data_IF_496216151190
#
_entry.id   IF_496216151190
#
_cell.length_a   1.000
_cell.length_b   1.000
_cell.length_c   1.000
_cell.angle_alpha   90.00
_cell.angle_beta   90.00
_cell.angle_gamma   90.00
#
_symmetry.space_group_name_H-M   'P 1'
#
loop_
_entity.id
_entity.type
_entity.pdbx_description
1 polymer ?
#
# COMPACT_ATOMS: atom_id res chain seq x y z
N UNK A 1 -10.77 15.20 8.54
CA UNK A 1 -11.85 14.10 8.76
C UNK A 1 -10.64 13.24 9.72
N UNK A 2 -11.13 12.86 10.76
CA UNK A 2 -10.38 11.72 11.59
C UNK A 2 -10.67 10.12 10.62
N UNK A 3 -9.03 10.10 10.14
CA UNK A 3 -9.36 8.50 9.65
C UNK A 3 -10.05 7.69 10.62
N UNK A 4 -10.57 6.64 9.89
CA UNK A 4 -11.43 5.35 10.14
C UNK A 4 -10.37 4.00 9.25
N UNK A 5 -9.59 4.21 10.08
CA UNK A 5 -8.63 2.58 9.63
C UNK A 5 -9.68 0.89 9.98
N UNK A 6 -9.25 0.14 9.16
CA UNK A 6 -9.53 -1.09 9.24
C UNK A 6 -9.07 -1.52 10.66
N UNK A 7 -9.96 -2.26 11.17
CA UNK A 7 -9.22 -3.10 12.63
C UNK A 7 -9.58 -4.51 12.58
N UNK A 8 -9.74 -5.34 11.39
CA UNK A 8 -10.07 -6.58 10.94
C UNK A 8 -10.25 -6.95 9.51
N UNK A 9 -9.65 -8.28 9.50
CA UNK A 9 -9.05 -9.23 8.06
C UNK A 9 -10.24 -10.36 7.83
N UNK A 10 -10.77 -10.58 7.12
CA UNK A 10 -11.58 -11.81 7.24
C UNK A 10 -10.71 -12.97 6.87
N UNK A 11 -11.10 -14.14 7.30
CA UNK A 11 -9.96 -15.12 7.50
C UNK A 11 -10.96 -16.07 6.17
N UNK A 12 -10.21 -16.50 4.94
CA UNK A 12 -10.33 -17.39 4.05
C UNK A 12 -11.49 -18.57 4.46
N UNK A 13 -12.49 -18.51 3.67
CA UNK A 13 -13.15 -19.83 3.65
C UNK A 13 -14.04 -19.82 5.23
N UNK A 14 -14.22 -18.78 5.70
CA UNK A 14 -15.08 -18.88 7.53
C UNK A 14 -15.51 -17.87 7.16
N UNK A 15 -16.48 -17.56 7.96
CA UNK A 15 -17.47 -16.37 8.80
C UNK A 15 -16.45 -15.92 9.96
N UNK A 16 -15.12 -15.89 9.97
CA UNK A 16 -14.59 -15.30 11.22
C UNK A 16 -13.30 -14.14 10.72
N UNK A 17 -13.07 -13.21 11.58
CA UNK A 17 -11.84 -12.61 11.15
C UNK A 17 -10.71 -12.33 12.34
N UNK A 18 -9.64 -11.96 12.18
CA UNK A 18 -9.05 -11.89 12.46
C UNK A 18 -8.48 -10.05 12.83
N UNK A 19 -8.45 -9.59 14.09
CA UNK A 19 -8.14 -8.56 14.80
C UNK A 19 -6.72 -7.75 14.06
N UNK A 20 -6.99 -6.64 13.04
CA UNK A 20 -5.52 -6.11 12.93
C UNK A 20 -5.19 -4.62 13.49
N UNK A 21 -4.14 -4.35 13.16
CA UNK A 21 -3.94 -2.92 13.82
C UNK A 21 -3.21 -1.65 12.82
N UNK A 22 -3.89 -0.97 12.31
CA UNK A 22 -3.30 0.04 10.93
C UNK A 22 -2.20 0.68 12.11
N UNK A 23 -1.53 0.81 11.74
CA UNK A 23 -0.35 2.26 12.62
C UNK A 23 0.31 3.34 11.02
N UNK A 24 0.69 4.23 11.67
CA UNK A 24 1.70 4.93 11.01
C UNK A 24 3.15 4.70 12.14
N UNK A 25 4.40 3.94 11.19
CA UNK A 25 5.71 3.05 11.31
C UNK A 25 7.00 4.20 10.85
N UNK A 26 7.84 3.59 11.56
CA UNK A 26 8.95 4.99 11.47
C UNK A 26 10.28 3.95 10.63
N UNK A 27 11.28 4.12 10.59
CA UNK A 27 12.86 3.58 10.09
C UNK A 27 13.27 2.97 10.51
N UNK A 28 12.78 2.15 12.23
CA UNK A 28 12.66 1.09 12.89
C UNK A 28 11.83 -0.06 12.29
N UNK A 29 10.75 0.18 12.14
CA UNK A 29 10.25 -0.44 10.94
C UNK A 29 10.34 -1.16 9.71
N UNK A 30 11.13 -0.15 9.29
CA UNK A 30 11.46 -0.75 7.53
C UNK A 30 13.00 -1.76 8.25
N UNK A 31 13.52 -1.08 8.98
CA UNK A 31 14.33 -2.35 9.42
C UNK A 31 14.15 -3.27 10.15
N UNK A 32 13.06 -3.14 10.69
CA UNK A 32 12.42 -4.69 11.52
C UNK A 32 11.75 -5.79 10.16
N UNK A 33 11.14 -4.97 9.14
CA UNK A 33 10.77 -5.88 7.60
C UNK A 33 11.63 -6.12 7.07
N UNK A 34 12.71 -5.56 6.81
CA UNK A 34 14.42 -5.96 6.52
C UNK A 34 15.07 -7.47 7.22
N UNK A 35 14.27 -7.41 8.42
CA UNK A 35 15.03 -8.61 8.86
C UNK A 35 14.32 -9.66 9.27
N UNK A 36 13.17 -9.12 9.11
CA UNK A 36 12.33 -10.43 10.12
C UNK A 36 11.61 -10.98 8.57
N UNK A 37 11.14 -10.26 7.86
CA UNK A 37 10.13 -10.56 6.78
C UNK A 37 10.61 -10.32 5.57
N UNK A 38 11.88 -9.91 4.97
CA UNK A 38 12.55 -9.72 3.60
C UNK A 38 13.21 -11.54 3.23
N UNK A 39 13.78 -11.75 4.40
CA UNK A 39 14.72 -13.35 4.64
C UNK A 39 13.63 -14.58 4.12
N UNK A 40 12.51 -14.30 4.27
CA UNK A 40 11.42 -15.25 3.20
C UNK A 40 10.35 -14.67 2.15
N UNK A 41 11.08 -13.85 1.89
CA UNK A 41 10.03 -13.41 0.18
C UNK A 41 10.99 -14.26 -0.76
N UNK A 42 9.84 -14.98 -1.70
CA UNK A 42 10.50 -15.43 -2.93
C UNK A 42 10.75 -14.98 -3.67
N UNK A 43 11.88 -15.52 -4.71
CA UNK A 43 12.64 -14.99 -5.50
C UNK A 43 11.51 -14.61 -6.74
N UNK A 44 10.63 -14.81 -6.68
CA UNK A 44 9.61 -14.33 -8.02
C UNK A 44 8.51 -13.24 -7.89
N UNK A 45 9.00 -13.29 -6.57
CA UNK A 45 8.29 -11.66 -6.06
C UNK A 45 8.90 -10.67 -6.16
N UNK A 46 8.05 -9.75 -6.76
CA UNK A 46 8.68 -8.06 -7.35
C UNK A 46 9.19 -7.37 -6.37
N UNK A 47 8.80 -8.14 -4.38
CA UNK A 47 9.97 -7.07 -3.67
C UNK A 47 10.98 -7.92 -3.01
N UNK A 48 11.05 -8.78 -3.72
CA UNK A 48 12.33 -10.04 -3.47
C UNK A 48 13.23 -8.97 -3.13
N UNK A 49 13.83 -8.51 -3.94
CA UNK A 49 15.55 -7.47 -3.49
C UNK A 49 15.03 -6.03 -2.76
N UNK A 50 14.01 -5.49 -2.46
CA UNK A 50 13.48 -4.42 -1.89
C UNK A 50 14.76 -4.10 -0.30
N UNK A 51 15.02 -3.36 -0.54
CA UNK A 51 16.04 -2.95 1.05
C UNK A 51 15.14 -1.89 1.36
N UNK A 52 13.90 -2.36 2.37
CA UNK A 52 13.22 -1.10 2.91
C UNK A 52 13.71 0.15 3.44
N UNK A 53 15.25 -0.07 4.16
CA UNK A 53 15.94 1.16 5.20
C UNK A 53 15.94 1.92 4.56
N UNK A 54 16.88 1.45 2.91
CA UNK A 54 17.37 2.46 1.90
C UNK A 54 16.18 2.79 1.16
N UNK A 55 15.30 2.26 1.14
CA UNK A 55 13.96 2.78 0.00
C UNK A 55 13.52 4.09 0.77
N UNK A 56 13.14 3.60 2.02
CA UNK A 56 12.54 5.05 3.05
C UNK A 56 13.52 5.99 2.91
N UNK A 57 14.51 6.25 2.94
CA UNK A 57 16.06 6.94 3.31
C UNK A 57 15.93 7.99 1.96
N UNK A 58 16.11 6.81 0.74
CA UNK A 58 15.81 7.18 -0.56
C UNK A 58 14.50 8.49 -1.31
N UNK A 59 13.36 7.77 -0.64
CA UNK A 59 12.17 8.36 -0.66
C UNK A 59 12.37 10.02 0.19
N UNK A 60 12.57 9.83 0.97
CA UNK A 60 13.03 10.74 2.43
C UNK A 60 13.97 12.19 1.39
N UNK A 61 14.75 11.53 0.26
CA UNK A 61 15.77 12.49 -0.19
C UNK A 61 14.69 12.82 -1.58
N UNK A 62 14.03 12.12 -2.12
CA UNK A 62 13.41 12.00 -3.45
C UNK A 62 12.32 12.80 -3.10
N UNK A 63 11.76 12.96 -2.29
CA UNK A 63 10.42 13.74 -1.92
C UNK A 63 10.62 14.96 -1.16
N UNK A 64 11.77 15.25 -0.41
CA UNK A 64 12.36 16.46 0.21
C UNK A 64 12.85 17.67 -1.25
N UNK A 65 13.21 17.31 -2.27
CA UNK A 65 13.31 17.58 -3.46
C UNK A 65 12.10 18.46 -4.00
N UNK A 66 10.88 17.68 -3.81
CA UNK A 66 9.50 18.48 -4.01
C UNK A 66 8.39 18.89 -2.99
N UNK A 67 9.87 19.08 -1.73
CA UNK A 67 9.24 20.03 -0.21
C UNK A 67 7.99 18.84 -0.01
N UNK A 68 7.78 17.29 -0.12
CA UNK A 68 6.70 16.71 0.60
C UNK A 68 7.81 15.62 1.78
N UNK A 69 6.66 14.79 2.23
CA UNK A 69 7.13 14.10 3.07
C UNK A 69 6.80 12.49 2.97
N UNK A 70 7.51 11.59 2.83
CA UNK A 70 6.83 10.26 2.77
C UNK A 70 6.57 9.90 3.96
N UNK A 71 5.08 9.05 4.25
CA UNK A 71 5.17 8.33 5.20
C UNK A 71 4.82 6.95 4.98
N UNK A 72 5.44 5.71 6.12
CA UNK A 72 5.15 4.75 6.54
C UNK A 72 4.31 4.16 7.23
N UNK A 73 3.55 2.96 6.56
CA UNK A 73 2.51 2.50 7.48
C UNK A 73 2.67 1.26 7.44
N UNK A 74 1.72 0.53 8.48
CA UNK A 74 1.96 -0.86 8.60
C UNK A 74 0.78 -1.54 9.03
N UNK A 75 0.25 -2.75 8.77
CA UNK A 75 -0.51 -3.70 9.38
C UNK A 75 -0.46 -4.46 10.17
N UNK A 76 -0.24 -4.59 11.07
CA UNK A 76 -0.26 -5.69 11.99
C UNK A 76 -1.11 -6.75 12.74
N UNK A 77 -0.49 -8.12 12.94
CA UNK A 77 -1.54 -8.73 13.76
C UNK A 77 -0.81 -9.46 15.14
N UNK A 78 -1.43 -10.02 15.95
CA UNK A 78 -1.16 -11.03 17.28
C UNK A 78 -0.20 -11.97 16.30
N UNK A 79 1.11 -11.94 17.02
CA UNK A 79 1.70 -13.38 17.20
C UNK A 79 2.04 -14.37 18.02
N UNK A 80 2.93 -14.89 18.66
CA UNK A 80 2.77 -15.74 19.87
C UNK A 80 2.99 -14.28 20.67
N UNK A 81 2.57 -14.88 22.24
CA UNK A 81 2.20 -13.97 23.24
C UNK A 81 2.09 -12.77 23.56
N UNK A 82 1.26 -12.76 21.81
CA UNK A 82 0.45 -11.16 22.00
C UNK A 82 1.52 -10.36 21.13
N UNK A 83 2.71 -10.38 21.03
CA UNK A 83 3.87 -9.71 19.72
C UNK A 83 2.92 -9.49 18.67
N UNK A 84 3.11 -7.71 18.40
CA UNK A 84 2.75 -7.07 16.87
C UNK A 84 3.90 -8.07 16.30
N UNK A 85 3.20 -8.59 14.57
CA UNK A 85 3.86 -8.92 13.54
C UNK A 85 3.56 -8.31 12.61
N UNK A 86 4.11 -7.68 11.70
CA UNK A 86 3.70 -7.09 10.62
C UNK A 86 3.10 -8.27 9.42
N UNK A 87 1.95 -7.87 8.83
CA UNK A 87 1.39 -8.29 8.13
C UNK A 87 1.65 -7.63 6.68
N UNK A 88 1.85 -6.42 6.53
CA UNK A 88 2.04 -5.88 5.43
C UNK A 88 2.49 -4.27 5.69
N UNK A 89 3.05 -4.04 4.73
CA UNK A 89 3.96 -2.36 4.96
C UNK A 89 3.48 -1.96 3.85
N UNK A 90 3.33 -0.05 3.84
CA UNK A 90 3.29 0.11 2.64
C UNK A 90 4.67 1.84 2.77
N UNK A 91 4.55 2.47 1.60
CA UNK A 91 5.66 3.35 1.69
C UNK A 91 4.31 4.50 1.15
N UNK A 92 4.22 5.81 1.25
CA UNK A 92 3.58 6.51 0.98
C UNK A 92 4.38 8.28 0.43
N UNK A 93 3.79 8.59 -0.81
CA UNK A 93 4.29 10.34 -0.67
C UNK A 93 2.81 10.85 -0.33
N UNK A 94 3.05 11.41 0.27
CA UNK A 94 2.43 13.01 0.46
C UNK A 94 1.99 14.18 -0.19
N UNK A 95 0.73 14.36 -1.08
CA UNK A 95 1.01 15.65 -1.78
C UNK A 95 1.22 15.57 -3.32
N UNK A 96 1.43 14.21 -3.69
CA UNK A 96 1.99 13.84 -4.60
C UNK A 96 0.80 14.38 -6.18
N UNK A 97 1.19 14.91 -7.57
CA UNK A 97 0.41 15.36 -8.01
C UNK A 97 -0.41 14.33 -8.53
N UNK A 98 -2.11 14.56 -8.67
CA UNK A 98 -2.87 13.94 -9.13
C UNK A 98 -2.83 13.00 -10.47
N UNK A 99 -3.22 11.82 -10.72
CA UNK A 99 -2.99 10.88 -12.14
C UNK A 99 -3.84 11.64 -13.01
N UNK A 100 -5.05 11.98 -12.44
CA UNK A 100 -6.24 12.30 -13.25
C UNK A 100 -5.66 13.93 -14.20
N UNK A 101 -4.83 13.95 -14.69
CA UNK A 101 -4.15 15.36 -15.68
C UNK A 101 -4.32 16.30 -14.93
N UNK A 102 -5.23 16.58 -13.74
CA UNK A 102 -4.86 17.57 -12.52
C UNK A 102 -3.93 18.02 -11.98
N UNK A 103 -4.04 19.43 -11.39
CA UNK A 103 -2.87 19.33 -10.24
C UNK A 103 -3.26 19.46 -8.98
N UNK A 104 -4.00 18.80 -8.22
CA UNK A 104 -4.83 18.46 -7.25
C UNK A 104 -3.85 17.48 -6.76
N UNK A 105 -3.43 17.67 -4.95
CA UNK A 105 -2.73 16.99 -4.74
C UNK A 105 -3.21 15.33 -4.28
N UNK A 106 -2.58 14.08 -4.49
CA UNK A 106 -2.76 13.12 -4.32
C UNK A 106 -2.11 12.32 -2.76
N UNK A 107 -2.17 11.26 -2.60
CA UNK A 107 -1.50 10.23 -1.83
C UNK A 107 -0.83 9.40 -3.30
N UNK A 108 0.17 8.95 -3.12
CA UNK A 108 1.26 8.33 -4.17
C UNK A 108 1.83 6.69 -3.43
N UNK A 109 1.24 5.52 -3.71
CA UNK A 109 1.98 4.37 -3.05
C UNK A 109 2.96 4.51 -3.95
N UNK A 110 4.49 4.66 -3.20
CA UNK A 110 5.63 3.85 -3.95
C UNK A 110 5.74 2.59 -3.76
N UNK A 111 5.76 2.31 -2.36
CA UNK A 111 5.85 0.73 -2.40
C UNK A 111 5.25 0.13 -1.29
N UNK A 112 4.25 -1.16 -1.89
CA UNK A 112 3.34 -1.43 -0.79
C UNK A 112 4.15 -3.22 -0.58
N UNK A 113 4.02 -4.64 0.14
CA UNK A 113 3.91 -5.50 0.64
C UNK A 113 3.21 -6.14 1.35
N UNK A 114 3.03 -7.25 1.33
CA UNK A 114 2.21 -8.47 2.15
C UNK A 114 3.33 -9.18 2.85
N UNK A 115 3.79 -9.78 4.41
CA UNK A 115 4.69 -10.94 4.51
C UNK A 115 3.91 -12.01 4.10
N UNK A 116 4.99 -12.96 3.45
CA UNK A 116 4.55 -14.04 2.68
C UNK A 116 4.21 -14.93 4.01
N UNK A 117 3.27 -16.00 4.31
CA UNK A 117 2.86 -16.90 5.04
C UNK A 117 4.28 -17.59 6.09
N UNK A 118 5.49 -17.81 4.87
CA UNK A 118 6.37 -18.44 5.42
C UNK A 118 7.00 -17.42 6.65
N UNK A 119 6.72 -16.02 6.30
CA UNK A 119 7.50 -15.19 7.33
C UNK A 119 6.24 -15.42 8.56
N UNK A 120 4.67 -14.98 8.82
CA UNK A 120 4.11 -14.74 9.54
C UNK A 120 4.10 -16.26 10.49
N UNK A 121 4.41 -17.71 9.48
CA UNK A 121 4.88 -18.64 10.52
C UNK A 121 5.97 -18.48 11.40
N UNK A 122 7.14 -18.17 10.97
CA UNK A 122 8.03 -17.92 11.90
C UNK A 122 7.95 -17.25 12.87
N UNK A 123 7.07 -16.30 12.66
CA UNK A 123 6.73 -15.13 13.75
C UNK A 123 5.78 -15.82 14.68
N UNK A 124 5.09 -17.00 14.88
CA UNK A 124 3.87 -17.63 15.53
C UNK A 124 2.56 -16.62 14.72
N UNK A 125 2.24 -16.01 14.00
CA UNK A 125 1.29 -15.95 13.42
C UNK A 125 0.68 -16.97 12.55
N UNK A 126 -0.89 -16.33 12.50
CA UNK A 126 -1.60 -17.20 11.55
C UNK A 126 -1.05 -17.35 9.82
N UNK A 127 -0.70 -18.24 9.39
CA UNK A 127 -0.01 -18.11 8.04
C UNK A 127 -0.57 -18.04 6.79
N UNK A 128 -1.92 -18.71 6.77
CA UNK A 128 -2.20 -18.82 5.69
C UNK A 128 -4.10 -18.43 5.43
N UNK A 129 -4.70 -17.24 6.05
CA UNK A 129 -6.17 -17.45 6.40
C UNK A 129 -6.23 -16.13 6.12
N UNK A 130 -5.52 -14.63 5.49
CA UNK A 130 -6.08 -13.61 5.66
C UNK A 130 -6.17 -12.79 3.99
N UNK A 131 -7.36 -12.72 3.94
CA UNK A 131 -8.01 -12.13 2.40
C UNK A 131 -7.84 -10.43 2.45
N UNK A 132 -7.89 -10.18 1.46
CA UNK A 132 -8.51 -8.27 1.44
C UNK A 132 -7.36 -8.06 1.86
N UNK A 133 -6.07 -8.27 2.48
CA UNK A 133 -4.88 -7.46 2.42
C UNK A 133 -4.30 -6.25 1.51
N UNK A 134 -4.34 -6.69 0.11
CA UNK A 134 -4.28 -5.18 -0.35
C UNK A 134 -5.23 -4.11 -0.78
N UNK A 135 -6.38 -4.59 -0.28
CA UNK A 135 -7.89 -3.93 -0.05
C UNK A 135 -7.57 -3.17 0.69
N UNK A 136 -7.32 -3.73 2.17
CA UNK A 136 -6.91 -3.10 3.44
C UNK A 136 -5.81 -2.37 2.95
N UNK A 137 -4.18 -2.19 2.65
CA UNK A 137 -3.54 -0.90 2.18
C UNK A 137 -4.12 -0.42 1.82
N UNK A 138 -4.70 -0.26 0.43
CA UNK A 138 -5.46 1.04 -0.48
C UNK A 138 -6.51 1.60 0.45
N UNK A 139 -7.05 1.07 1.43
CA UNK A 139 -8.11 1.82 2.33
C UNK A 139 -7.29 2.42 3.10
N UNK A 140 -6.11 2.30 3.75
CA UNK A 140 -5.25 2.71 4.27
C UNK A 140 -4.53 3.90 4.00
N UNK A 141 -4.25 3.83 2.35
CA UNK A 141 -3.56 5.16 1.95
C UNK A 141 -5.05 6.10 1.52
N UNK A 142 -6.38 5.57 1.05
CA UNK A 142 -7.69 6.20 0.99
C UNK A 142 -8.01 7.08 2.25
N UNK A 143 -7.64 6.86 3.37
CA UNK A 143 -8.22 7.11 4.45
C UNK A 143 -6.67 8.00 4.84
N UNK A 144 -5.72 8.10 4.94
CA UNK A 144 -4.75 8.89 4.70
C UNK A 144 -4.85 9.88 4.16
N UNK A 145 -5.51 9.85 2.94
CA UNK A 145 -5.33 10.86 1.68
C UNK A 145 -6.74 11.71 1.82
N UNK A 146 -7.84 11.06 2.87
CA UNK A 146 -8.91 11.78 3.82
C UNK A 146 -8.75 13.03 4.99
N UNK A 147 -7.60 12.25 5.19
CA UNK A 147 -6.75 13.04 6.95
C UNK A 147 -6.17 14.36 6.14
N UNK A 148 -5.69 14.32 5.01
CA UNK A 148 -5.13 15.15 4.09
C UNK A 148 -5.35 15.97 3.85
N UNK A 149 -7.12 16.11 3.36
CA UNK A 149 -7.81 16.98 2.68
C UNK A 149 -7.48 16.79 1.31
N UNK A 150 -7.17 15.38 0.77
CA UNK A 150 -7.05 15.25 -0.72
C UNK A 150 -8.34 13.91 -1.30
N UNK A 151 -8.86 14.55 -0.63
CA UNK A 151 -10.35 13.88 -1.14
C UNK A 151 -10.38 12.30 -1.34
N UNK A 152 -9.50 11.66 -0.68
CA UNK A 152 -9.20 9.94 -1.06
C UNK A 152 -8.34 9.94 -1.79
N UNK A 153 -8.31 10.70 -3.05
CA UNK A 153 -7.34 10.73 -3.98
C UNK A 153 -6.14 9.88 -3.55
N UNK A 154 -5.63 8.25 -4.70
CA UNK A 154 -4.44 7.54 -4.48
C UNK A 154 -4.27 7.38 -5.72
N UNK A 155 -2.87 7.08 -6.13
CA UNK A 155 -1.80 6.74 -7.06
C UNK A 155 -1.13 6.13 -7.04
N UNK A 156 -0.78 4.82 -7.78
CA UNK A 156 0.12 3.80 -7.94
C UNK A 156 0.87 3.45 -8.96
N UNK A 157 1.84 2.95 -9.40
CA UNK A 157 2.49 2.10 -10.49
C UNK A 157 2.55 0.52 -10.19
N UNK A 158 2.07 0.10 -11.25
CA UNK A 158 2.54 -1.30 -11.04
C UNK A 158 4.23 -1.71 -11.49
N UNK A 159 4.58 -2.45 -10.92
CA UNK A 159 6.38 -3.14 -11.58
C UNK A 159 5.60 -3.70 -12.05
N UNK A 160 6.88 -3.11 -13.45
CA UNK A 160 6.99 -4.60 -14.44
C UNK A 160 7.44 -5.68 -14.47
N UNK A 161 7.97 -6.07 -13.29
CA UNK A 161 8.22 -7.65 -12.96
C UNK A 161 7.23 -8.31 -12.33
N UNK A 162 5.99 -7.49 -12.10
CA UNK A 162 4.70 -8.05 -11.17
C UNK A 162 3.92 -8.68 -12.45
N UNK A 163 4.14 -8.03 -13.75
CA UNK A 163 3.73 -9.10 -15.07
C UNK A 163 2.02 -8.78 -14.96
N UNK A 164 1.51 -9.75 -15.90
CA UNK A 164 -0.13 -9.46 -15.58
C UNK A 164 -0.89 -9.70 -14.37
N UNK A 165 -0.02 -10.61 -13.87
CA UNK A 165 -0.94 -11.32 -12.51
C UNK A 165 -0.68 -9.89 -11.16
N UNK A 166 0.09 -8.89 -11.57
CA UNK A 166 -0.08 -7.58 -10.43
C UNK A 166 -0.88 -7.20 -11.11
N UNK A 167 -0.87 -6.71 -12.21
CA UNK A 167 -1.68 -5.54 -13.13
C UNK A 167 -3.47 -5.86 -12.70
N UNK A 168 -3.86 -7.48 -13.05
CA UNK A 168 -5.33 -7.77 -12.68
C UNK A 168 -5.18 -7.61 -11.43
N UNK A 169 -4.13 -7.82 -10.64
CA UNK A 169 -4.68 -7.77 -8.92
C UNK A 169 -5.30 -6.05 -8.54
N UNK A 170 -4.53 -5.19 -9.24
CA UNK A 170 -4.73 -3.69 -8.80
C UNK A 170 -6.15 -3.51 -9.88
N UNK A 171 -6.41 -3.92 -11.08
CA UNK A 171 -7.63 -3.88 -11.65
C UNK A 171 -8.60 -4.25 -11.50
N UNK A 172 -8.55 -5.64 -10.96
CA UNK A 172 -9.71 -6.17 -10.47
C UNK A 172 -10.43 -6.50 -9.22
N UNK A 173 -9.00 -7.05 -8.67
CA UNK A 173 -9.16 -6.64 -7.02
C UNK A 173 -9.57 -5.74 -5.77
N UNK A 174 -8.04 -4.59 -6.22
CA UNK A 174 -8.44 -3.79 -5.76
C UNK A 174 -9.24 -2.66 -6.37
N UNK A 175 -9.71 -3.07 -7.85
CA UNK A 175 -10.55 -1.74 -8.50
C UNK A 175 -10.42 -0.21 -8.80
N UNK A 176 -9.33 -0.31 -8.71
CA UNK A 176 -8.42 1.13 -9.39
C UNK A 176 -8.37 0.98 -10.57
N UNK A 177 -8.33 2.17 -11.14
CA UNK A 177 -8.91 2.67 -12.51
C UNK A 177 -7.53 2.77 -13.46
N UNK A 178 -7.09 1.99 -14.25
CA UNK A 178 -5.69 2.44 -15.06
C UNK A 178 -6.10 3.68 -15.86
N UNK A 179 -4.69 3.79 -15.86
CA UNK A 179 -4.83 5.23 -16.21
C UNK A 179 -3.94 5.19 -17.61
N UNK A 180 -4.82 5.35 -18.90
CA UNK A 180 -4.86 5.04 -20.31
C UNK A 180 -2.95 5.33 -20.66
N UNK A 181 -2.38 4.71 -21.37
CA UNK A 181 -0.76 4.58 -21.59
C UNK A 181 -0.95 6.35 -22.53
N UNK A 182 -1.86 6.69 -23.14
CA UNK A 182 -2.01 7.99 -23.64
C UNK A 182 -1.76 9.16 -22.92
N UNK A 183 -2.30 8.90 -21.72
CA UNK A 183 -2.59 10.24 -20.81
C UNK A 183 -1.49 10.86 -20.58
N UNK A 184 -1.40 12.03 -20.36
CA UNK A 184 0.08 12.69 -19.94
C UNK A 184 0.37 12.49 -18.56
N UNK A 185 1.54 12.17 -18.22
CA UNK A 185 1.73 12.62 -16.56
C UNK A 185 1.92 13.92 -16.50
N UNK A 186 1.96 14.30 -14.83
CA UNK A 186 2.35 15.81 -14.38
C UNK A 186 3.82 15.85 -15.22
N UNK A 187 4.09 17.27 -15.17
CA UNK A 187 5.41 18.00 -15.41
C UNK A 187 6.45 17.30 -15.02
N UNK A 188 6.64 16.83 -13.73
CA UNK A 188 7.78 15.86 -13.08
C UNK A 188 8.31 14.26 -13.58
N UNK A 189 6.99 14.36 -14.36
CA UNK A 189 7.24 12.73 -15.32
C UNK A 189 7.00 12.60 -16.84
N UNK A 190 7.59 13.93 -17.12
CA UNK A 190 7.77 14.11 -18.36
C UNK A 190 8.79 13.57 -19.46
N UNK A 191 9.66 13.00 -18.43
CA UNK A 191 10.44 12.06 -18.56
C UNK A 191 10.67 10.48 -18.88
N UNK A 192 9.01 10.51 -18.48
CA UNK A 192 9.43 8.79 -18.32
C UNK A 192 8.08 8.63 -19.22
N UNK A 193 7.52 8.28 -20.28
CA UNK A 193 6.30 7.79 -21.06
C UNK A 193 5.75 7.27 -19.88
N UNK A 194 4.14 7.34 -20.43
CA UNK A 194 3.52 6.10 -19.46
C UNK A 194 2.94 4.97 -19.90
N UNK A 195 3.27 4.06 -19.75
CA UNK A 195 3.67 2.54 -19.73
C UNK A 195 2.15 2.00 -19.88
N UNK A 196 1.08 2.49 -19.30
CA UNK A 196 0.04 2.15 -19.20
C UNK A 196 -0.47 1.17 -17.66
N UNK A 197 0.97 1.69 -16.95
CA UNK A 197 0.82 0.86 -15.55
C UNK A 197 0.35 1.40 -14.06
N UNK A 198 -0.09 2.77 -14.67
CA UNK A 198 -0.48 3.56 -13.36
C UNK A 198 -1.65 3.15 -13.15
N UNK A 199 -2.20 3.47 -12.01
CA UNK A 199 -3.32 3.25 -11.31
C UNK A 199 -4.08 4.40 -10.23
N UNK A 200 -5.41 4.58 -10.33
CA UNK A 200 -5.53 5.59 -9.48
C UNK A 200 -7.28 5.28 -8.70
N UNK A 201 -7.39 6.42 -8.02
CA UNK A 201 -9.07 6.94 -7.63
C UNK A 201 -9.11 8.36 -7.41
N UNK A 202 -10.12 8.53 -8.07
CA UNK A 202 -11.02 9.98 -7.72
C UNK A 202 -11.93 9.60 -6.84
N UNK A 203 -12.34 10.85 -6.04
CA UNK A 203 -12.91 10.64 -5.32
C UNK A 203 -14.28 10.05 -4.82
N UNK A 204 -14.76 9.97 -6.13
CA UNK A 204 -15.95 8.87 -6.21
C UNK A 204 -15.60 7.92 -5.73
N UNK A 205 -14.88 7.13 -6.43
CA UNK A 205 -14.36 6.00 -6.54
C UNK A 205 -13.62 5.17 -5.33
N UNK A 206 -12.94 6.51 -4.68
CA UNK A 206 -12.65 6.51 -3.63
C UNK A 206 -13.14 6.54 -2.25
N UNK A 207 -14.57 7.04 -2.06
CA UNK A 207 -15.43 6.81 -1.22
C UNK A 207 -16.02 5.08 -1.49
N UNK A 208 -16.41 5.06 -2.61
CA UNK A 208 -16.85 3.66 -2.76
C UNK A 208 -16.42 2.51 -2.52
N UNK A 209 -15.05 2.61 -2.26
CA UNK A 209 -14.42 1.59 -2.19
C UNK A 209 -14.02 1.19 -0.62
N UNK A 210 -13.52 2.78 -0.40
CA UNK A 210 -13.60 2.67 1.22
C UNK A 210 -14.89 2.25 2.54
N UNK A 211 -16.16 2.59 1.21
CA UNK A 211 -17.68 1.96 1.86
C UNK A 211 -17.86 0.62 1.71
N UNK A 212 -17.23 0.39 1.14
CA UNK A 212 -17.18 -1.38 0.78
C UNK A 212 -16.48 -2.02 1.64
N UNK A 213 -15.91 -1.44 2.81
CA UNK A 213 -14.76 -1.46 3.85
C UNK A 213 -15.34 -1.62 5.39
N UNK A 214 -16.74 -1.12 5.46
CA UNK A 214 -16.63 -0.26 6.58
C UNK A 214 -17.11 -1.62 7.56
N UNK A 215 -17.89 -2.75 6.95
CA UNK A 215 -17.65 -3.62 8.10
C UNK A 215 -16.42 -4.46 8.23
N UNK A 216 -15.36 -3.99 8.02
CA UNK A 216 -13.92 -4.15 8.73
C UNK A 216 -13.27 -3.04 9.39
N UNK A 217 -13.84 -1.69 10.07
CA UNK A 217 -13.85 -0.61 11.05
C UNK A 217 -14.35 -1.79 12.28
#
# INVERSE_FOLDING_TARGET
MQARFIKRLPLHEKESFLNVRVRQCDASDAHNWKRLIQPHVGPARPDAKWNWPWLFWQAGKSEALFKRVPSLFCIEIAGSGGKAVPLAMMMLSEGYPALDGGYTPCVYIWYAAAAPGAALKALGAPPDKLSMILEALLDTAIQRSYELGYDGRVGLHADPSGGEQLFSKYRDKARMTPLLGNASLTVARKMKRNDGRYFWTDPKLAQSLSNSLDFLR
#
